data_IF_429514105362
#
_entry.id   IF_429514105362
#
_cell.length_a   1.000
_cell.length_b   1.000
_cell.length_c   1.000
_cell.angle_alpha   90.00
_cell.angle_beta   90.00
_cell.angle_gamma   90.00
#
_symmetry.space_group_name_H-M   'P 1'
#
loop_
_entity.id
_entity.type
_entity.pdbx_description
1 polymer ?
#
# COMPACT_ATOMS: atom_id res chain seq x y z
N UNK A 1 -19.98 -4.57 32.96
CA UNK A 1 -20.53 -4.81 31.81
C UNK A 1 -21.29 -6.21 31.67
N UNK A 2 -22.11 -6.72 30.65
CA UNK A 2 -22.58 -7.85 30.57
C UNK A 2 -22.25 -8.79 29.50
N UNK A 3 -21.47 -9.45 28.76
CA UNK A 3 -20.74 -9.94 27.54
C UNK A 3 -21.43 -9.29 26.37
N UNK A 4 -22.53 -9.80 26.82
CA UNK A 4 -23.67 -9.67 25.71
C UNK A 4 -23.58 -7.67 25.09
N UNK A 5 -23.04 -6.81 26.16
CA UNK A 5 -22.82 -5.43 25.82
C UNK A 5 -21.65 -5.44 25.30
N UNK A 6 -20.76 -5.99 25.79
CA UNK A 6 -19.53 -6.12 25.09
C UNK A 6 -19.22 -6.48 23.52
N UNK A 7 -19.82 -7.63 23.08
CA UNK A 7 -20.18 -8.00 22.08
C UNK A 7 -20.82 -6.92 20.61
N UNK A 8 -22.27 -6.50 21.46
CA UNK A 8 -22.44 -5.56 21.04
C UNK A 8 -21.94 -4.48 20.35
N UNK A 9 -20.99 -3.71 21.56
CA UNK A 9 -19.95 -2.43 21.37
C UNK A 9 -19.00 -3.02 20.33
N UNK A 10 -18.35 -4.20 20.48
CA UNK A 10 -17.41 -4.26 19.05
C UNK A 10 -17.74 -4.59 17.84
N UNK A 11 -18.93 -5.17 18.12
CA UNK A 11 -19.37 -5.19 16.50
C UNK A 11 -19.93 -4.03 16.30
N UNK A 12 -20.19 -3.13 16.68
CA UNK A 12 -20.31 -1.34 16.64
C UNK A 12 -19.59 -1.02 16.19
N UNK A 13 -18.16 -1.17 16.96
CA UNK A 13 -16.89 -0.46 16.64
C UNK A 13 -16.14 -1.12 14.95
N UNK A 14 -16.13 -2.14 14.83
CA UNK A 14 -16.15 -2.82 13.52
C UNK A 14 -17.09 -2.02 12.62
N UNK A 15 -18.41 -2.06 12.75
CA UNK A 15 -19.63 -0.92 11.98
C UNK A 15 -19.17 0.27 11.59
N UNK A 16 -18.79 1.02 12.19
CA UNK A 16 -17.86 2.61 12.10
C UNK A 16 -16.84 2.23 11.69
N UNK A 17 -15.49 1.35 11.76
CA UNK A 17 -14.58 1.40 11.01
C UNK A 17 -14.92 1.25 9.32
N UNK A 18 -15.78 0.44 9.23
CA UNK A 18 -15.98 -0.11 7.69
C UNK A 18 -17.07 1.27 7.43
N UNK A 19 -17.67 2.16 8.24
CA UNK A 19 -18.21 3.22 7.53
C UNK A 19 -17.74 4.23 6.77
N UNK A 20 -18.10 5.15 5.58
CA UNK A 20 -17.42 5.98 5.01
C UNK A 20 -17.77 7.11 5.82
N UNK A 21 -16.20 8.02 5.81
CA UNK A 21 -16.59 9.12 6.54
C UNK A 21 -16.77 9.32 8.40
N UNK A 22 -16.50 8.09 9.29
CA UNK A 22 -17.07 8.12 10.35
C UNK A 22 -15.37 8.40 10.83
N UNK A 23 -15.33 8.91 12.13
CA UNK A 23 -13.84 9.08 13.21
C UNK A 23 -14.51 9.41 14.22
N UNK A 24 -13.61 9.33 15.02
CA UNK A 24 -13.53 9.46 16.52
C UNK A 24 -13.64 10.44 16.92
N UNK A 25 -12.88 11.61 16.10
CA UNK A 25 -12.99 13.31 16.41
C UNK A 25 -14.37 13.25 15.94
N UNK A 26 -15.42 13.04 15.08
CA UNK A 26 -17.21 13.41 14.85
C UNK A 26 -18.12 12.84 15.54
N UNK A 27 -17.45 11.34 16.60
CA UNK A 27 -18.68 10.73 16.93
C UNK A 27 -18.02 9.85 18.40
N UNK A 28 -18.61 11.03 19.69
CA UNK A 28 -18.46 10.73 20.85
C UNK A 28 -18.27 9.12 21.25
N UNK A 29 -19.50 8.15 20.66
CA UNK A 29 -19.79 6.73 20.73
C UNK A 29 -18.07 6.31 19.90
N UNK A 30 -17.66 6.32 19.00
CA UNK A 30 -16.54 6.21 18.70
C UNK A 30 -15.35 6.27 19.35
N UNK A 31 -15.15 7.59 19.56
CA UNK A 31 -13.96 7.96 20.50
C UNK A 31 -14.07 6.85 21.96
N UNK A 32 -15.23 6.36 22.41
CA UNK A 32 -15.15 5.52 23.56
C UNK A 32 -14.99 4.47 23.28
N UNK A 33 -15.47 3.82 22.22
CA UNK A 33 -14.63 2.62 21.79
C UNK A 33 -13.87 2.34 21.26
N UNK A 34 -12.79 3.42 21.05
CA UNK A 34 -11.16 3.70 20.74
C UNK A 34 -10.86 2.97 22.07
N UNK A 35 -11.16 4.22 23.14
CA UNK A 35 -10.89 4.54 24.40
C UNK A 35 -10.70 2.79 25.11
N UNK A 36 -11.97 2.26 24.82
CA UNK A 36 -12.06 0.63 25.57
C UNK A 36 -11.15 -0.40 25.15
N UNK A 37 -10.91 0.00 23.56
CA UNK A 37 -9.92 -1.08 22.85
C UNK A 37 -8.49 -0.90 23.44
N UNK A 38 -8.45 0.25 23.60
CA UNK A 38 -6.91 0.66 23.97
C UNK A 38 -6.95 0.44 25.62
N UNK A 39 -7.61 0.36 26.18
CA UNK A 39 -7.44 0.08 28.18
C UNK A 39 -7.98 -1.02 28.11
N UNK A 40 -8.54 -1.60 27.93
CA UNK A 40 -9.80 -3.24 28.03
C UNK A 40 -9.27 -4.50 27.22
N UNK A 41 -8.03 -4.93 27.41
CA UNK A 41 -7.42 -6.45 26.86
C UNK A 41 -8.48 -7.29 26.27
N UNK A 42 -9.23 -7.68 26.67
CA UNK A 42 -10.74 -8.59 26.38
C UNK A 42 -11.22 -8.06 25.79
N UNK A 43 -11.92 -6.60 25.91
CA UNK A 43 -12.57 -5.58 24.88
C UNK A 43 -12.32 -6.11 23.51
N UNK A 44 -10.57 -5.39 23.18
CA UNK A 44 -9.84 -5.55 22.02
C UNK A 44 -9.75 -7.01 21.86
N UNK A 45 -9.90 -8.47 22.40
CA UNK A 45 -9.89 -9.33 21.88
C UNK A 45 -11.21 -9.53 21.33
N UNK A 46 -12.31 -9.37 21.94
CA UNK A 46 -13.83 -9.44 21.36
C UNK A 46 -13.59 -8.64 19.84
N UNK A 47 -13.25 -7.74 19.89
CA UNK A 47 -13.44 -7.03 18.55
C UNK A 47 -12.54 -7.28 17.35
N UNK A 48 -11.00 -8.17 17.49
CA UNK A 48 -10.31 -8.66 16.85
C UNK A 48 -11.40 -9.81 16.29
N UNK A 49 -11.75 -11.01 17.39
CA UNK A 49 -12.90 -11.73 16.42
C UNK A 49 -13.44 -11.37 15.63
N UNK A 50 -14.61 -10.86 15.72
CA UNK A 50 -15.26 -9.96 15.05
C UNK A 50 -14.97 -9.56 13.62
N UNK A 51 -14.28 -8.39 13.86
CA UNK A 51 -13.41 -8.33 12.50
C UNK A 51 -12.90 -9.75 11.95
N UNK A 52 -11.88 -10.81 12.31
CA UNK A 52 -11.86 -11.97 11.78
C UNK A 52 -13.00 -12.92 11.32
N UNK A 53 -13.79 -12.58 11.99
CA UNK A 53 -15.59 -13.32 11.28
C UNK A 53 -16.13 -12.69 10.47
N UNK A 54 -15.25 -11.93 9.74
CA UNK A 54 -15.42 -10.28 8.32
C UNK A 54 -14.27 -10.98 7.34
N UNK A 55 -13.33 -11.88 7.83
CA UNK A 55 -12.27 -11.77 6.86
C UNK A 55 -11.22 -10.32 7.22
N UNK A 56 -11.41 -9.62 7.79
CA UNK A 56 -10.80 -8.81 8.21
C UNK A 56 -9.50 -8.74 9.39
N UNK A 57 -8.37 -7.85 9.05
CA UNK A 57 -7.63 -8.20 9.96
C UNK A 57 -7.44 -6.61 10.53
N UNK A 58 -7.09 -6.59 12.36
CA UNK A 58 -7.03 -5.25 12.48
C UNK A 58 -5.46 -4.69 12.56
N UNK A 59 -5.25 -4.24 11.64
CA UNK A 59 -4.06 -3.61 11.15
C UNK A 59 -3.61 -2.68 13.10
N UNK A 60 -4.46 -1.55 13.23
CA UNK A 60 -3.92 -0.23 14.03
C UNK A 60 -5.36 0.10 14.41
N UNK A 61 -5.17 0.98 16.01
CA UNK A 61 -6.00 1.51 16.20
C UNK A 61 -5.26 3.07 16.69
N UNK A 62 -5.91 3.71 16.15
CA UNK A 62 -5.71 5.38 16.12
C UNK A 62 -6.19 6.27 16.80
N UNK A 63 -6.04 7.64 17.30
CA UNK A 63 -7.25 8.46 17.72
C UNK A 63 -7.79 9.19 16.60
N UNK A 64 -7.14 9.11 15.61
CA UNK A 64 -7.78 10.28 14.67
C UNK A 64 -8.79 9.29 13.44
N UNK A 65 -7.96 7.98 12.78
CA UNK A 65 -9.01 7.26 11.80
C UNK A 65 -10.08 6.09 12.74
N UNK A 66 -9.51 6.57 14.04
CA UNK A 66 -9.58 5.43 14.73
C UNK A 66 -9.55 3.58 14.55
N UNK A 67 -10.39 2.33 14.36
CA UNK A 67 -10.06 1.45 13.87
C UNK A 67 -9.81 0.95 12.79
N UNK A 68 -8.55 1.02 12.18
CA UNK A 68 -7.94 0.46 11.27
C UNK A 68 -8.00 -0.73 10.10
N UNK A 69 -8.51 -1.68 9.38
CA UNK A 69 -9.13 -2.54 9.11
C UNK A 69 -8.42 -2.65 7.85
N UNK A 70 -7.72 -3.92 8.23
CA UNK A 70 -7.44 -4.38 6.39
C UNK A 70 -7.72 -5.28 6.02
N UNK A 71 -8.07 -5.83 4.60
CA UNK A 71 -8.46 -6.95 3.75
C UNK A 71 -7.69 -8.65 3.99
N UNK A 72 -8.20 -9.10 3.78
CA UNK A 72 -8.11 -10.80 3.24
C UNK A 72 -8.57 -10.79 2.36
N UNK A 73 -7.42 -11.92 1.69
CA UNK A 73 -8.22 -12.27 0.42
C UNK A 73 -9.33 -12.38 -0.07
N UNK A 74 -9.73 -13.57 1.23
CA UNK A 74 -11.17 -14.08 1.51
C UNK A 74 -12.04 -13.11 1.37
N UNK A 75 -11.80 -11.89 2.12
CA UNK A 75 -12.97 -10.77 2.44
C UNK A 75 -13.54 -10.91 1.50
N UNK A 76 -15.13 -10.76 2.21
CA UNK A 76 -16.38 -9.59 0.60
C UNK A 76 -15.95 -8.13 0.61
N UNK A 77 -15.47 -7.81 1.42
CA UNK A 77 -15.36 -6.31 1.54
C UNK A 77 -13.93 -5.99 0.71
N UNK A 78 -12.84 -6.69 0.15
CA UNK A 78 -12.30 -6.25 -0.78
C UNK A 78 -12.79 -6.61 -2.32
N UNK A 79 -12.54 -4.76 -3.04
CA UNK A 79 -12.55 -4.55 -4.18
C UNK A 79 -11.80 -5.07 -5.13
N UNK A 80 -12.28 -5.91 -6.21
CA UNK A 80 -11.58 -6.28 -6.94
C UNK A 80 -10.81 -5.42 -8.17
N UNK A 81 -9.75 -5.17 -8.96
CA UNK A 81 -9.18 -4.26 -9.89
C UNK A 81 -10.38 -4.36 -11.17
N UNK A 82 -11.05 -5.36 -11.12
CA UNK A 82 -11.89 -5.54 -12.41
C UNK A 82 -13.17 -4.81 -12.07
N UNK A 83 -13.20 -4.41 -11.24
CA UNK A 83 -14.77 -4.05 -10.37
C UNK A 83 -14.32 -2.05 -10.76
N UNK A 84 -13.18 -1.81 -10.57
CA UNK A 84 -12.62 -0.54 -10.31
C UNK A 84 -12.46 -0.01 -11.89
N UNK A 85 -11.58 -1.25 -12.86
CA UNK A 85 -11.29 -0.64 -14.18
C UNK A 85 -11.53 -2.28 -15.37
N UNK A 86 -13.24 -1.82 -15.89
CA UNK A 86 -13.53 -2.67 -16.37
C UNK A 86 -12.77 -2.97 -18.05
N UNK A 87 -11.90 -2.40 -18.27
CA UNK A 87 -11.03 -2.59 -19.60
C UNK A 87 -9.79 -3.18 -19.29
N UNK A 88 -9.60 -4.59 -19.53
CA UNK A 88 -8.59 -5.52 -19.11
C UNK A 88 -7.26 -4.68 -19.07
N UNK A 89 -7.07 -4.43 -20.83
CA UNK A 89 -5.75 -3.45 -20.94
C UNK A 89 -5.63 -2.85 -19.92
N UNK A 90 -6.44 -1.82 -19.31
CA UNK A 90 -6.18 -0.34 -17.87
C UNK A 90 -5.77 -1.32 -17.07
N UNK A 91 -5.78 -2.43 -16.42
CA UNK A 91 -5.74 -2.65 -14.95
C UNK A 91 -4.39 -2.90 -14.61
N UNK A 92 -3.34 -3.39 -15.51
CA UNK A 92 -2.14 -3.06 -15.39
C UNK A 92 -1.44 -2.26 -14.92
N UNK A 93 -2.18 -1.15 -15.77
CA UNK A 93 -1.68 0.48 -15.88
C UNK A 93 -2.36 1.60 -14.73
N UNK A 94 -3.64 1.07 -14.29
CA UNK A 94 -4.34 1.27 -12.51
C UNK A 94 -3.42 1.10 -11.71
N UNK A 95 -2.77 -0.33 -11.54
CA UNK A 95 -2.34 -0.74 -10.40
C UNK A 95 -0.74 -0.10 -10.51
N UNK A 96 0.15 0.49 -11.60
CA UNK A 96 0.98 0.88 -11.61
C UNK A 96 0.54 2.36 -11.52
N UNK A 97 -0.24 3.40 -11.40
CA UNK A 97 -0.47 4.41 -10.55
C UNK A 97 -0.92 4.14 -9.51
N UNK A 98 -1.49 3.08 -8.85
CA UNK A 98 -1.08 3.35 -7.40
C UNK A 98 -0.29 3.00 -6.40
N UNK A 99 0.54 2.26 -7.21
CA UNK A 99 2.20 2.04 -6.88
C UNK A 99 3.09 3.13 -6.67
N UNK A 100 2.80 4.40 -8.13
CA UNK A 100 3.37 5.77 -7.89
C UNK A 100 2.90 6.34 -7.01
N UNK A 101 1.60 6.65 -6.85
CA UNK A 101 0.88 7.17 -5.77
C UNK A 101 1.65 7.01 -4.63
N UNK A 102 1.72 5.39 -3.97
CA UNK A 102 2.16 5.07 -2.41
C UNK A 102 3.86 5.37 -2.73
N UNK A 103 4.39 5.42 -3.93
CA UNK A 103 5.74 5.71 -3.81
C UNK A 103 6.13 7.20 -3.60
N UNK A 104 5.25 8.05 -4.00
CA UNK A 104 5.32 9.39 -3.86
C UNK A 104 4.95 9.95 -2.38
N UNK A 105 3.68 9.17 -2.03
CA UNK A 105 3.41 9.57 -1.06
C UNK A 105 4.28 9.19 0.63
N UNK A 106 5.41 8.07 0.11
CA UNK A 106 6.40 7.46 1.43
C UNK A 106 7.43 7.27 0.49
N UNK A 107 7.97 7.97 0.28
CA UNK A 107 9.47 8.31 -0.83
C UNK A 107 10.61 7.21 0.46
N UNK A 108 10.16 7.28 1.53
CA UNK A 108 11.11 6.73 2.50
C UNK A 108 10.66 5.46 3.55
N UNK A 109 11.20 4.59 3.96
CA UNK A 109 10.73 4.13 4.61
C UNK A 109 10.68 4.56 6.19
N UNK A 110 11.22 5.47 6.70
CA UNK A 110 10.91 5.97 8.00
C UNK A 110 9.63 7.25 7.47
N UNK A 111 9.24 7.30 6.68
CA UNK A 111 7.84 8.06 6.44
C UNK A 111 6.76 7.53 6.77
N UNK A 112 7.12 6.18 6.33
CA UNK A 112 5.70 5.30 7.00
C UNK A 112 6.02 4.60 8.96
N UNK A 113 6.58 5.15 9.71
CA UNK A 113 7.04 5.02 10.74
C UNK A 113 6.34 6.15 12.00
N UNK A 114 6.50 7.51 10.88
CA UNK A 114 5.90 8.67 11.26
C UNK A 114 4.52 8.89 11.62
N UNK A 115 4.21 9.19 12.43
CA UNK A 115 2.61 9.55 12.81
C UNK A 115 2.17 10.48 12.21
N UNK A 116 3.14 11.51 12.04
CA UNK A 116 2.53 12.82 11.92
C UNK A 116 2.30 12.99 10.36
N UNK A 117 3.14 12.18 9.74
CA UNK A 117 3.98 12.63 8.38
C UNK A 117 2.57 12.12 7.59
N UNK A 118 2.22 13.69 6.55
CA UNK A 118 1.08 13.65 5.95
C UNK A 118 1.88 14.21 4.66
N UNK A 119 1.96 13.86 3.28
CA UNK A 119 2.16 14.37 2.46
C UNK A 119 1.16 14.98 1.62
N UNK A 120 1.60 15.66 0.07
CA UNK A 120 0.39 15.82 -0.81
C UNK A 120 0.97 15.02 -2.07
N UNK A 121 -0.15 14.87 -2.80
CA UNK A 121 0.16 13.81 -4.14
C UNK A 121 -0.62 14.59 -5.35
N UNK A 122 -0.03 15.36 -6.56
CA UNK A 122 -1.13 15.33 -7.67
C UNK A 122 -1.12 14.58 -8.91
N UNK A 123 -2.23 14.17 -9.40
CA UNK A 123 -2.37 13.71 -10.76
C UNK A 123 -1.06 14.00 -12.03
N UNK A 124 -0.85 14.99 -11.66
CA UNK A 124 0.33 15.47 -12.65
C UNK A 124 1.47 15.31 -12.15
N UNK A 125 2.04 15.16 -10.96
CA UNK A 125 2.92 14.63 -10.64
C UNK A 125 3.18 12.93 -10.05
N UNK A 126 2.10 12.20 -10.47
CA UNK A 126 1.98 10.75 -10.45
C UNK A 126 2.59 10.87 -11.89
N UNK A 127 2.01 11.25 -12.73
CA UNK A 127 1.96 11.46 -14.23
C UNK A 127 3.23 11.26 -14.96
N UNK A 128 3.97 12.04 -14.45
CA UNK A 128 5.42 12.69 -14.47
C UNK A 128 6.36 11.71 -14.11
N UNK A 129 6.04 11.22 -12.91
CA UNK A 129 6.97 10.22 -11.71
C UNK A 129 7.09 9.00 -12.75
N UNK A 130 5.76 7.89 -13.76
CA UNK A 130 5.71 7.53 -14.03
C UNK A 130 6.14 7.27 -15.22
N UNK A 131 5.85 8.92 -16.27
CA UNK A 131 6.63 8.64 -17.20
C UNK A 131 8.26 8.77 -17.38
N UNK A 132 8.50 9.49 -15.93
CA UNK A 132 10.10 9.42 -15.70
C UNK A 132 10.71 8.17 -15.69
N UNK A 133 9.98 7.33 -14.83
CA UNK A 133 10.62 6.30 -14.51
C UNK A 133 10.65 5.19 -15.90
N UNK A 134 9.30 5.18 -16.33
CA UNK A 134 9.37 3.88 -17.73
C UNK A 134 10.61 4.82 -19.05
N UNK A 135 10.51 5.93 -19.32
CA UNK A 135 12.14 6.72 -19.85
C UNK A 135 13.33 5.71 -19.34
N UNK A 136 13.86 5.69 -17.94
CA UNK A 136 14.86 5.71 -17.39
C UNK A 136 14.89 3.56 -17.38
N UNK A 137 13.78 3.17 -17.78
CA UNK A 137 13.59 1.86 -17.86
C UNK A 137 14.37 1.43 -19.17
N UNK A 138 13.54 2.25 -20.12
CA UNK A 138 13.96 2.18 -21.56
C UNK A 138 15.35 2.70 -22.23
N UNK A 139 15.61 3.41 -21.38
CA UNK A 139 17.31 4.12 -21.44
C UNK A 139 17.92 2.55 -21.09
N UNK A 140 17.59 2.25 -19.98
CA UNK A 140 18.87 1.29 -19.54
C UNK A 140 18.53 -0.10 -20.34
N UNK A 141 17.82 -0.23 -21.06
CA UNK A 141 17.35 -1.74 -21.35
C UNK A 141 17.80 -1.46 -22.90
N UNK A 142 17.87 -0.31 -23.38
CA UNK A 142 18.56 0.04 -24.86
C UNK A 142 20.55 0.25 -24.61
N UNK A 143 20.77 0.55 -23.62
CA UNK A 143 22.52 -0.15 -23.21
C UNK A 143 22.56 -1.26 -23.00
N UNK A 144 21.78 -2.42 -22.65
CA UNK A 144 22.08 -3.84 -22.62
C UNK A 144 21.98 -4.35 -23.28
N UNK A 145 22.92 -5.14 -24.04
CA UNK A 145 22.74 -5.62 -25.03
C UNK A 145 21.62 -6.93 -25.23
N UNK A 146 21.52 -6.86 -26.22
CA UNK A 146 19.69 -7.29 -26.83
C UNK A 146 19.86 -9.25 -26.97
N UNK A 147 20.61 -9.85 -25.73
CA UNK A 147 20.56 -11.09 -26.16
C UNK A 147 19.68 -12.13 -24.98
N UNK A 148 18.98 -11.22 -24.54
CA UNK A 148 17.73 -11.87 -23.68
C UNK A 148 16.34 -11.38 -23.91
N UNK A 149 16.02 -11.62 -24.71
CA UNK A 149 14.64 -11.18 -25.20
C UNK A 149 13.27 -11.93 -24.25
N UNK A 150 12.39 -11.24 -23.72
CA UNK A 150 11.58 -11.80 -22.67
C UNK A 150 10.68 -12.59 -23.56
N UNK A 151 9.96 -13.63 -23.18
CA UNK A 151 8.75 -14.69 -23.93
C UNK A 151 7.99 -13.57 -24.31
N UNK A 152 7.65 -13.85 -25.65
CA UNK A 152 7.07 -12.92 -26.35
C UNK A 152 5.22 -13.26 -25.84
N UNK A 153 4.79 -13.96 -25.40
CA UNK A 153 3.89 -14.31 -24.14
C UNK A 153 3.55 -14.16 -22.92
N UNK A 154 4.71 -13.11 -22.05
CA UNK A 154 4.05 -12.53 -20.67
C UNK A 154 4.41 -10.99 -21.01
N UNK A 155 3.76 -10.13 -21.31
CA UNK A 155 3.50 -8.57 -21.30
C UNK A 155 4.29 -8.40 -19.72
N UNK A 156 5.80 -8.34 -19.84
CA UNK A 156 6.68 -7.85 -19.01
C UNK A 156 6.42 -6.69 -18.22
N UNK A 157 7.27 -6.22 -17.11
CA UNK A 157 7.11 -4.97 -16.84
C UNK A 157 7.60 -3.69 -18.06
N UNK A 158 8.25 -4.10 -19.06
CA UNK A 158 8.40 -3.62 -20.57
C UNK A 158 7.18 -3.01 -21.26
N UNK A 159 6.29 -4.44 -20.96
CA UNK A 159 5.19 -3.95 -22.35
C UNK A 159 4.56 -2.65 -21.23
N UNK A 160 4.35 -2.77 -19.98
CA UNK A 160 3.29 -1.78 -18.90
C UNK A 160 3.92 -0.50 -19.44
N UNK A 161 5.63 -0.29 -19.18
CA UNK A 161 5.86 1.06 -19.26
C UNK A 161 5.51 1.32 -20.72
N UNK A 162 6.15 0.62 -22.06
CA UNK A 162 5.47 1.14 -22.92
C UNK A 162 4.68 1.30 -22.98
N UNK A 163 3.09 0.97 -22.84
CA UNK A 163 1.59 0.97 -22.93
C UNK A 163 1.42 2.01 -22.43
N UNK A 164 2.01 2.73 -21.22
CA UNK A 164 1.88 4.23 -20.75
C UNK A 164 2.47 5.03 -21.32
N UNK A 165 3.71 4.99 -21.97
CA UNK A 165 4.52 6.11 -22.73
C UNK A 165 3.42 6.32 -23.86
N UNK A 166 3.11 5.35 -24.28
CA UNK A 166 1.79 5.59 -25.44
C UNK A 166 0.57 6.28 -25.42
N UNK A 167 0.35 6.33 -24.40
CA UNK A 167 -0.72 6.93 -23.73
C UNK A 167 -0.52 9.08 -23.72
N UNK A 168 -1.68 9.64 -24.00
CA UNK A 168 -1.84 11.24 -23.73
C UNK A 168 -1.68 11.38 -22.29
N UNK A 169 -1.18 11.91 -21.50
CA UNK A 169 -1.12 12.47 -20.44
C UNK A 169 -2.80 13.26 -20.15
N UNK A 170 -3.04 14.07 -21.26
CA UNK A 170 -4.28 14.94 -21.18
C UNK A 170 -4.79 14.79 -22.91
N UNK A 171 -6.39 15.10 -22.49
CA UNK A 171 -6.90 15.84 -23.92
C UNK A 171 -8.27 15.77 -23.61
N UNK A 172 -9.22 16.10 -24.88
CA UNK A 172 -10.38 16.47 -24.78
C UNK A 172 -11.11 15.85 -25.64
N UNK A 173 -12.27 15.55 -25.31
CA UNK A 173 -13.42 14.80 -26.73
C UNK A 173 -14.12 15.84 -26.91
N UNK A 174 -14.69 15.81 -28.07
CA UNK A 174 -15.73 16.65 -28.79
C UNK A 174 -17.01 17.21 -27.94
N UNK A 175 -17.24 16.70 -26.43
CA UNK A 175 -18.49 17.39 -25.83
C UNK A 175 -17.36 18.18 -24.45
N UNK A 176 -16.29 18.29 -24.43
CA UNK A 176 -15.40 19.36 -24.17
C UNK A 176 -14.88 17.82 -22.32
N UNK A 177 -15.07 16.90 -22.67
CA UNK A 177 -14.84 16.31 -21.62
C UNK A 177 -13.26 15.12 -21.68
N UNK A 178 -12.87 14.99 -20.69
CA UNK A 178 -11.03 14.46 -20.29
C UNK A 178 -11.77 12.87 -20.97
N UNK A 179 -10.71 12.08 -21.75
CA UNK A 179 -10.96 11.00 -22.57
C UNK A 179 -10.58 10.15 -21.23
N UNK A 180 -10.92 9.03 -21.26
CA UNK A 180 -10.97 8.02 -20.33
C UNK A 180 -9.45 7.01 -20.76
N UNK A 181 -8.65 7.34 -21.57
CA UNK A 181 -7.78 6.85 -22.56
C UNK A 181 -6.71 7.40 -22.21
N UNK A 182 -6.89 8.28 -21.58
CA UNK A 182 -5.26 9.53 -21.00
C UNK A 182 -5.28 8.95 -19.74
N UNK A 183 -3.66 9.12 -19.59
CA UNK A 183 -3.04 8.79 -18.29
C UNK A 183 -3.81 9.73 -17.02
N UNK A 184 -3.44 10.87 -17.28
CA UNK A 184 -4.49 11.34 -16.17
C UNK A 184 -6.09 11.58 -15.77
N UNK A 185 -6.31 10.66 -16.67
CA UNK A 185 -7.92 10.29 -16.11
C UNK A 185 -8.07 8.75 -15.16
N UNK A 186 -6.85 7.88 -15.79
CA UNK A 186 -6.43 6.85 -14.99
C UNK A 186 -5.66 6.80 -13.52
N UNK A 187 -4.78 7.62 -13.37
CA UNK A 187 -4.21 8.56 -12.30
C UNK A 187 -5.47 9.14 -11.31
N UNK A 188 -6.43 9.90 -11.83
CA UNK A 188 -7.65 10.78 -11.22
C UNK A 188 -8.44 9.77 -10.62
N UNK A 189 -8.30 8.62 -11.10
CA UNK A 189 -9.74 7.55 -10.74
C UNK A 189 -9.01 6.75 -10.05
N UNK A 190 -8.01 6.76 -9.63
CA UNK A 190 -7.05 5.79 -8.59
C UNK A 190 -7.19 6.31 -6.99
N UNK A 191 -6.72 7.70 -7.07
CA UNK A 191 -6.82 8.80 -6.64
C UNK A 191 -8.27 9.34 -5.95
N UNK A 192 -8.82 9.01 -6.38
CA UNK A 192 -10.28 9.23 -6.07
C UNK A 192 -11.05 8.29 -5.68
N UNK A 193 -10.31 6.78 -5.65
CA UNK A 193 -10.89 5.40 -5.02
C UNK A 193 -10.23 5.63 -3.72
N UNK A 194 -9.04 6.19 -3.83
CA UNK A 194 -8.19 6.40 -2.59
C UNK A 194 -8.99 7.02 -1.39
N UNK A 195 -9.63 8.65 -2.34
CA UNK A 195 -10.15 9.16 -1.35
C UNK A 195 -11.59 9.01 -0.90
N UNK A 196 -12.20 8.23 -1.11
CA UNK A 196 -13.28 7.50 -1.22
C UNK A 196 -14.01 6.48 0.16
N UNK A 197 -12.22 5.99 0.26
CA UNK A 197 -12.33 4.63 1.18
C UNK A 197 -11.53 5.86 2.53
N UNK A 198 -10.94 6.87 2.36
CA UNK A 198 -10.52 8.10 3.52
C UNK A 198 -8.64 7.65 3.35
N UNK A 199 -8.32 7.30 2.47
CA UNK A 199 -6.98 6.72 2.41
C UNK A 199 -6.20 8.29 1.69
N UNK A 200 -6.89 8.68 1.15
CA UNK A 200 -6.52 10.48 1.15
C UNK A 200 -7.65 11.44 0.81
N UNK A 201 -7.32 12.62 0.89
CA UNK A 201 -7.99 13.48 1.06
C UNK A 201 -8.02 14.98 -0.36
N UNK A 202 -8.85 15.00 -0.77
CA UNK A 202 -8.71 15.89 -2.11
C UNK A 202 -8.58 17.50 -1.26
N UNK A 203 -7.55 18.37 -2.00
CA UNK A 203 -7.33 19.29 -1.13
C UNK A 203 -7.50 20.72 -1.91
N UNK A 204 -7.19 20.33 -3.01
CA UNK A 204 -7.46 21.60 -4.46
C UNK A 204 -7.69 20.76 -6.08
N UNK A 205 -7.98 21.59 -6.67
CA UNK A 205 -7.91 21.44 -8.24
C UNK A 205 -6.99 21.29 -9.03
N UNK A 206 -5.45 22.03 -8.27
CA UNK A 206 -4.03 22.71 -8.88
C UNK A 206 -3.43 21.20 -9.24
N UNK A 207 -2.90 21.19 -10.29
CA UNK A 207 -2.23 20.17 -10.80
C UNK A 207 -3.03 18.78 -11.46
N UNK A 208 -4.29 18.84 -12.02
CA UNK A 208 -5.68 18.15 -12.07
C UNK A 208 -5.95 17.79 -11.09
N UNK A 209 -5.96 18.03 -9.71
CA UNK A 209 -6.44 17.53 -8.43
C UNK A 209 -5.16 17.16 -7.62
N UNK A 210 -5.00 17.59 -6.87
CA UNK A 210 -3.61 17.59 -5.27
C UNK A 210 -5.16 17.18 -3.91
N UNK A 211 -4.40 15.85 -3.80
CA UNK A 211 -4.61 15.19 -2.50
C UNK A 211 -3.71 15.06 -1.33
N UNK A 212 -3.86 15.01 0.04
CA UNK A 212 -2.94 14.82 0.96
C UNK A 212 -3.49 13.39 1.25
N UNK A 213 -2.29 12.75 2.25
CA UNK A 213 -2.49 11.58 2.64
C UNK A 213 -3.20 11.32 4.17
N UNK A 214 -3.48 10.53 4.36
CA UNK A 214 -4.11 10.16 5.57
C UNK A 214 -3.02 9.05 6.26
N UNK A 215 -3.04 9.01 7.85
CA UNK A 215 -2.55 7.47 8.71
C UNK A 215 -3.22 6.48 8.08
N UNK A 216 -4.75 6.59 7.93
CA UNK A 216 -4.85 5.20 7.25
C UNK A 216 -4.14 4.78 6.11
N UNK A 217 -3.78 5.83 5.10
CA UNK A 217 -3.29 5.36 4.04
C UNK A 217 -1.96 4.76 4.22
N UNK A 218 -1.42 5.32 5.30
CA UNK A 218 0.21 5.05 5.88
C UNK A 218 0.02 3.75 6.46
N UNK A 219 -1.10 3.36 7.03
CA UNK A 219 -0.65 2.12 7.99
C UNK A 219 -1.67 1.20 6.79
N UNK A 220 -1.95 1.26 6.10
CA UNK A 220 -2.44 0.09 4.96
C UNK A 220 -1.42 0.06 4.19
N UNK A 221 -0.33 0.71 3.71
CA UNK A 221 1.18 1.11 2.80
C UNK A 221 1.86 -0.46 3.98
N UNK A 222 2.23 0.55 5.22
CA UNK A 222 2.76 -0.31 5.86
C UNK A 222 2.56 -1.88 5.94
N UNK A 223 1.33 -2.20 6.35
CA UNK A 223 0.83 -3.48 7.03
C UNK A 223 0.97 -4.38 5.59
N UNK A 224 0.20 -4.17 4.75
CA UNK A 224 -0.52 -4.88 3.07
C UNK A 224 -0.76 -4.67 1.80
N UNK A 225 0.07 -3.25 1.76
CA UNK A 225 -0.34 -2.79 0.24
C UNK A 225 0.64 -3.48 -0.68
N UNK A 226 1.99 -2.78 -0.50
CA UNK A 226 2.92 -3.49 -1.00
C UNK A 226 2.64 -5.37 -1.77
N UNK A 227 2.80 -6.10 -0.63
CA UNK A 227 2.11 -7.86 -1.11
C UNK A 227 0.54 -7.76 -2.36
N UNK A 228 0.06 -7.23 -1.57
CA UNK A 228 -1.34 -7.27 -2.61
C UNK A 228 -1.08 -6.82 -3.80
N UNK A 229 -0.61 -5.69 -4.19
CA UNK A 229 -0.16 -4.94 -5.23
C UNK A 229 0.55 -6.10 -6.05
N UNK A 230 2.22 -6.62 -5.77
CA UNK A 230 3.07 -7.48 -6.34
C UNK A 230 1.81 -9.00 -6.89
N UNK A 231 0.99 -9.35 -5.86
CA UNK A 231 0.10 -10.52 -6.09
C UNK A 231 -1.09 -9.84 -7.81
N UNK A 232 -1.52 -8.66 -7.32
CA UNK A 232 -2.57 -8.60 -8.68
C UNK A 232 -1.45 -8.26 -10.33
N UNK A 233 -0.43 -7.86 -9.84
CA UNK A 233 0.21 -7.79 -11.13
C UNK A 233 0.81 -9.44 -11.53
N UNK A 234 1.11 -9.90 -10.36
CA UNK A 234 1.76 -11.30 -10.54
C UNK A 234 -0.15 -11.83 -11.50
N UNK A 235 -0.78 -12.25 -11.12
CA UNK A 235 -2.10 -12.59 -11.54
C UNK A 235 -2.19 -11.67 -12.85
N UNK A 236 -1.75 -10.85 -13.41
CA UNK A 236 -2.12 -10.21 -14.47
C UNK A 236 -1.04 -10.29 -15.86
N UNK A 237 0.24 -11.05 -15.08
CA UNK A 237 1.43 -11.64 -15.80
C UNK A 237 1.94 -10.81 -15.92
N UNK A 238 2.12 -9.99 -14.93
CA UNK A 238 3.20 -8.33 -15.13
C UNK A 238 4.49 -8.12 -14.24
N UNK A 239 4.44 -9.35 -12.96
CA UNK A 239 5.57 -9.54 -12.35
C UNK A 239 5.61 -10.59 -12.01
N UNK A 240 6.49 -11.12 -11.86
CA UNK A 240 6.78 -12.88 -11.35
C UNK A 240 6.62 -12.70 -9.44
N UNK A 241 6.31 -13.72 -8.81
CA UNK A 241 6.00 -13.10 -7.10
C UNK A 241 7.41 -13.69 -6.76
N UNK A 242 8.37 -12.95 -6.28
CA UNK A 242 9.72 -13.89 -4.99
C UNK A 242 9.15 -15.09 -4.77
N UNK A 243 9.55 -16.08 -4.86
CA UNK A 243 9.63 -17.53 -4.60
C UNK A 243 10.11 -17.41 -3.06
N UNK A 244 8.99 -17.89 -1.97
CA UNK A 244 9.38 -17.48 -0.77
C UNK A 244 10.55 -18.83 -0.40
N UNK A 245 11.07 -19.28 -1.22
CA UNK A 245 11.98 -19.98 -0.52
C UNK A 245 13.63 -19.09 -0.55
N UNK A 246 13.11 -17.52 -1.19
CA UNK A 246 14.46 -16.71 -1.21
C UNK A 246 14.51 -16.05 -0.19
N UNK A 247 13.01 -15.47 0.80
CA UNK A 247 13.03 -15.09 1.74
C UNK A 247 13.44 -15.63 3.17
N UNK A 248 13.65 -17.17 3.20
CA UNK A 248 14.07 -17.48 4.30
C UNK A 248 15.66 -17.93 3.92
N UNK A 249 16.21 -17.74 2.88
CA UNK A 249 17.44 -17.92 2.48
C UNK A 249 18.26 -16.39 3.19
N UNK A 250 17.44 -15.50 2.97
CA UNK A 250 18.33 -14.05 3.45
C UNK A 250 18.44 -13.69 5.05
N UNK A 251 16.97 -14.19 5.07
CA UNK A 251 17.03 -14.60 7.01
C UNK A 251 18.03 -15.59 7.88
N UNK A 252 18.29 -16.63 7.08
CA UNK A 252 18.97 -17.73 7.76
C UNK A 252 20.41 -16.93 7.51
N UNK A 253 20.61 -16.20 6.08
CA UNK A 253 22.54 -15.39 5.75
C UNK A 253 22.74 -14.41 7.06
N UNK A 254 21.86 -14.16 7.63
CA UNK A 254 21.97 -12.80 8.36
C UNK A 254 22.21 -13.11 9.75
N UNK A 255 21.35 -14.44 10.59
CA UNK A 255 21.33 -15.00 11.79
C UNK A 255 23.10 -15.82 11.64
N UNK A 256 23.42 -16.32 10.82
CA UNK A 256 25.05 -17.04 10.75
C UNK A 256 26.02 -15.86 10.73
N UNK A 257 25.78 -14.83 10.22
CA UNK A 257 27.12 -14.08 10.00
C UNK A 257 27.13 -13.15 11.51
N UNK A 258 26.17 -13.12 12.56
CA UNK A 258 25.63 -13.08 13.76
C UNK A 258 26.24 -14.15 14.88
N UNK A 259 26.76 -14.99 14.50
CA UNK A 259 27.54 -16.13 15.66
C UNK A 259 28.90 -16.15 14.87
N UNK A 260 29.66 -15.21 14.63
CA UNK A 260 31.05 -16.08 14.29
C UNK A 260 32.10 -15.03 14.48
N UNK A 261 31.69 -13.85 15.77
CA UNK A 261 32.57 -12.80 16.21
C UNK A 261 32.88 -12.67 17.67
N UNK A 262 32.59 -14.19 18.27
CA UNK A 262 33.15 -14.80 19.47
C UNK A 262 34.23 -15.70 19.75
N UNK A 263 35.46 -15.27 19.44
CA UNK A 263 36.66 -16.21 19.83
C UNK A 263 37.86 -15.17 19.66
N UNK A 264 37.75 -14.18 21.25
CA UNK A 264 39.11 -13.80 21.21
C UNK A 264 40.18 -14.56 21.94
N UNK A 265 41.78 -14.25 21.18
CA UNK A 265 42.49 -15.04 21.24
C UNK A 265 43.54 -14.92 22.32
N UNK A 266 43.27 -15.69 23.61
CA UNK A 266 44.07 -15.39 24.68
C UNK A 266 45.40 -14.83 24.63
N UNK A 267 45.68 -13.74 25.54
CA UNK A 267 46.82 -13.40 25.72
C UNK A 267 47.83 -14.44 26.69
N UNK A 268 48.82 -14.48 26.68
CA UNK A 268 50.07 -15.36 27.28
C UNK A 268 50.33 -14.55 28.35
N UNK A 269 50.09 -14.51 30.14
CA UNK A 269 51.19 -13.88 30.87
C UNK A 269 52.57 -13.95 31.24
N UNK A 270 53.54 -12.92 31.31
CA UNK A 270 54.59 -13.06 31.66
C UNK A 270 55.32 -13.53 32.65
N UNK A 271 55.36 -14.75 32.96
CA UNK A 271 56.24 -15.06 33.88
C UNK A 271 58.08 -14.76 33.70
N UNK A 272 58.14 -13.97 35.09
CA UNK A 272 59.55 -14.55 35.87
C UNK A 272 60.37 -13.09 36.08
N UNK A 273 60.92 -13.44 37.61
CA UNK A 273 61.23 -12.74 38.37
C UNK A 273 63.30 -13.39 38.30
N UNK A 274 64.15 -12.99 39.02
CA UNK A 274 63.99 -13.03 39.77
C UNK A 274 64.49 -11.25 40.73
#
# INVERSE_FOLDING_TARGET
MSQHEDIADAARMVALALARGKAPARSGEYARLVRRFETEPAFAQIVRKIAQGFDLTVLEVHRMPGLVLGTTPETDFAVSVADLVPQTADRPLYLLAQLAIAALAFPRPEDLDDDEYVTRVSVKQVDEEVRSLARAIEHRLAQTDADTDPPADQPGLEGLWRAYLRRNATGTTRADKTPRTVTYSLVRRALTHLAEHGFVRKVSDEDAGTYATSVKYRLQIRDQAAGDMLRELAALGVAALPSRDQATTSESAADSALSADDTLPGSPLPTDLP
#
